data_IF_128718607372
#
_entry.id   IF_128718607372
#
_cell.length_a   1.000
_cell.length_b   1.000
_cell.length_c   1.000
_cell.angle_alpha   90.00
_cell.angle_beta   90.00
_cell.angle_gamma   90.00
#
_symmetry.space_group_name_H-M   'P 1'
#
loop_
_entity.id
_entity.type
_entity.pdbx_description
1 polymer ?
#
# COMPACT_ATOMS: atom_id res chain seq x y z
N UNK A 1 -49.84 -4.18 -34.16
CA UNK A 1 -51.10 -4.08 -33.50
C UNK A 1 -51.00 -3.71 -31.67
N UNK A 2 -51.19 -2.52 -31.51
CA UNK A 2 -52.31 -1.97 -30.85
C UNK A 2 -52.67 -2.33 -29.62
N UNK A 3 -52.72 -1.72 -28.44
CA UNK A 3 -53.61 -0.45 -27.82
C UNK A 3 -53.10 -0.19 -26.82
N UNK A 4 -52.79 1.12 -26.34
CA UNK A 4 -53.22 2.27 -25.92
C UNK A 4 -54.30 2.60 -24.55
N UNK A 5 -54.41 2.69 -23.53
CA UNK A 5 -54.72 4.17 -23.15
C UNK A 5 -54.49 4.22 -21.44
N UNK A 6 -54.49 5.16 -20.97
CA UNK A 6 -54.84 6.34 -19.96
C UNK A 6 -56.18 6.05 -19.56
N UNK A 7 -55.73 6.91 -18.21
CA UNK A 7 -57.21 7.50 -17.60
C UNK A 7 -56.23 7.67 -16.31
N UNK A 8 -56.19 8.83 -15.81
CA UNK A 8 -56.48 10.08 -15.00
C UNK A 8 -57.63 9.79 -14.22
N UNK A 9 -57.22 10.64 -13.19
CA UNK A 9 -58.78 11.89 -12.01
C UNK A 9 -58.02 11.36 -10.75
N UNK A 10 -57.87 12.02 -9.97
CA UNK A 10 -57.97 13.19 -9.39
C UNK A 10 -59.23 13.24 -7.96
N UNK A 11 -59.11 13.96 -7.42
CA UNK A 11 -59.81 14.76 -6.21
C UNK A 11 -59.75 14.14 -5.06
N UNK A 12 -59.69 14.40 -3.55
CA UNK A 12 -60.03 15.48 -3.11
C UNK A 12 -59.00 15.60 -1.38
N UNK A 13 -59.10 17.03 -1.76
CA UNK A 13 -58.74 17.81 -0.51
C UNK A 13 -60.14 17.58 1.40
N UNK A 14 -59.30 16.70 2.57
CA UNK A 14 -59.64 17.32 3.50
C UNK A 14 -58.57 18.00 4.77
N UNK A 15 -59.24 19.46 4.91
CA UNK A 15 -58.26 20.14 6.15
C UNK A 15 -59.35 19.72 7.32
N UNK A 16 -58.05 19.44 8.39
CA UNK A 16 -58.84 19.49 9.80
C UNK A 16 -57.30 20.37 10.59
N UNK A 17 -57.59 20.75 10.96
CA UNK A 17 -57.07 21.39 12.46
C UNK A 17 -57.43 21.20 13.45
N UNK A 18 -56.31 20.78 14.45
CA UNK A 18 -56.77 20.61 15.64
C UNK A 18 -54.95 20.67 16.17
N UNK A 19 -55.13 21.21 16.88
CA UNK A 19 -53.59 22.37 17.73
C UNK A 19 -53.74 21.39 19.32
N UNK A 20 -52.38 20.80 19.72
CA UNK A 20 -52.05 21.04 20.85
C UNK A 20 -50.58 20.28 21.30
N UNK A 21 -49.88 20.99 21.83
CA UNK A 21 -48.77 20.00 23.32
C UNK A 21 -47.67 19.74 22.75
N UNK A 22 -46.38 19.97 22.91
CA UNK A 22 -45.02 19.60 22.74
C UNK A 22 -44.78 18.52 23.99
N UNK A 23 -43.84 17.96 23.32
CA UNK A 23 -43.00 17.14 23.91
C UNK A 23 -41.67 17.06 23.25
N UNK A 24 -40.06 17.12 23.87
CA UNK A 24 -39.02 17.55 22.91
C UNK A 24 -39.01 16.20 22.25
N UNK A 25 -38.54 16.62 20.98
CA UNK A 25 -38.18 15.13 19.63
C UNK A 25 -37.01 14.83 19.78
N UNK A 26 -36.51 13.36 19.68
CA UNK A 26 -35.46 12.86 18.91
C UNK A 26 -35.12 13.60 17.46
N UNK A 27 -33.97 14.49 17.57
CA UNK A 27 -33.20 14.86 16.44
C UNK A 27 -33.34 13.21 15.67
N UNK A 28 -34.43 13.23 14.18
CA UNK A 28 -33.86 12.02 13.09
C UNK A 28 -32.81 12.61 12.38
N UNK A 29 -31.56 11.71 12.49
CA UNK A 29 -30.37 11.83 12.15
C UNK A 29 -30.64 11.69 10.38
N UNK A 30 -30.84 12.89 9.59
CA UNK A 30 -30.82 12.99 8.44
C UNK A 30 -29.10 12.42 7.70
N UNK A 31 -29.53 11.25 7.37
CA UNK A 31 -27.80 10.78 6.89
C UNK A 31 -27.41 11.42 5.35
N UNK A 32 -26.99 12.92 5.62
CA UNK A 32 -25.85 13.09 4.61
C UNK A 32 -25.45 12.33 3.48
N UNK A 33 -25.91 12.24 2.50
CA UNK A 33 -24.73 11.50 1.55
C UNK A 33 -23.47 11.72 1.51
N UNK A 34 -22.76 10.37 1.33
CA UNK A 34 -20.77 10.88 1.82
C UNK A 34 -20.87 11.34 0.55
N UNK A 35 -20.99 12.85 0.30
CA UNK A 35 -20.58 13.45 -0.74
C UNK A 35 -19.62 14.40 -0.78
N UNK A 36 -18.87 14.85 0.67
CA UNK A 36 -17.55 15.60 1.03
C UNK A 36 -16.71 15.16 1.97
N UNK A 37 -15.88 13.55 1.85
CA UNK A 37 -14.70 13.52 2.59
C UNK A 37 -14.53 14.80 1.78
N UNK A 38 -14.02 15.77 2.93
CA UNK A 38 -13.22 17.19 2.96
C UNK A 38 -11.89 16.47 3.08
N UNK A 39 -10.30 16.89 2.17
CA UNK A 39 -9.43 16.69 2.19
C UNK A 39 -8.88 17.16 3.49
N UNK A 40 -8.39 16.51 4.50
CA UNK A 40 -8.01 17.35 5.67
C UNK A 40 -6.94 17.45 5.59
N UNK A 41 -5.98 18.57 5.57
CA UNK A 41 -4.99 19.54 5.50
C UNK A 41 -4.26 19.30 7.24
N UNK A 42 -5.23 18.23 8.02
CA UNK A 42 -4.51 17.47 8.87
C UNK A 42 -3.37 16.96 8.81
N UNK A 43 -2.38 17.68 9.47
CA UNK A 43 -0.78 16.78 10.08
C UNK A 43 -1.55 15.45 10.09
N UNK A 44 0.22 14.89 9.38
CA UNK A 44 0.21 13.29 9.40
C UNK A 44 1.58 13.36 9.40
N UNK A 45 2.02 12.75 10.19
CA UNK A 45 3.53 12.43 10.64
C UNK A 45 3.95 10.91 10.81
N UNK A 46 5.17 10.86 10.00
CA UNK A 46 5.23 8.52 10.02
C UNK A 46 7.02 9.23 10.63
N UNK A 47 7.64 8.60 11.18
CA UNK A 47 9.09 8.30 11.88
C UNK A 47 10.18 7.85 10.79
N UNK A 48 10.86 8.72 10.71
CA UNK A 48 11.35 8.04 9.48
C UNK A 48 12.95 8.14 10.82
N UNK A 49 13.66 6.62 10.27
CA UNK A 49 15.06 6.24 11.04
C UNK A 49 16.18 6.28 9.62
N UNK A 50 16.42 7.52 9.57
CA UNK A 50 17.96 7.77 8.51
C UNK A 50 19.08 7.45 8.61
N UNK A 51 19.30 5.76 8.03
CA UNK A 51 20.39 5.42 7.96
C UNK A 51 21.19 4.63 7.24
N UNK A 52 21.44 6.03 6.23
CA UNK A 52 22.16 5.71 4.82
C UNK A 52 20.63 5.66 3.53
N UNK A 53 20.47 5.39 2.91
CA UNK A 53 19.57 4.66 1.76
C UNK A 53 18.68 4.09 2.53
N UNK A 54 17.39 4.17 1.84
CA UNK A 54 16.35 3.60 2.51
C UNK A 54 16.10 2.17 1.27
N UNK A 55 16.75 1.00 1.48
CA UNK A 55 16.67 0.17 0.66
C UNK A 55 15.48 -0.94 1.43
N UNK A 56 14.33 -1.19 0.26
CA UNK A 56 13.26 -1.96 1.44
C UNK A 56 13.49 -3.15 1.66
N UNK A 57 13.98 -3.51 0.80
CA UNK A 57 14.59 -5.36 1.15
C UNK A 57 15.59 -5.41 2.25
N UNK A 58 16.48 -4.29 2.38
CA UNK A 58 17.47 -4.97 3.39
C UNK A 58 17.35 -3.84 4.89
N UNK A 59 16.49 -3.20 4.69
CA UNK A 59 15.51 -2.18 6.08
C UNK A 59 15.69 -3.17 7.01
N UNK A 60 15.77 -3.23 8.07
CA UNK A 60 15.12 -4.52 9.05
C UNK A 60 14.82 -3.51 10.13
N UNK A 61 14.49 -2.57 10.18
CA UNK A 61 14.39 -1.54 10.93
C UNK A 61 12.49 -1.30 11.59
N UNK A 62 12.15 -1.04 12.24
CA UNK A 62 10.53 -1.51 12.97
C UNK A 62 9.67 -0.18 12.21
N UNK A 63 10.82 1.22 12.66
CA UNK A 63 10.40 2.60 12.05
C UNK A 63 10.07 2.32 10.74
N UNK A 64 11.15 2.42 9.79
CA UNK A 64 11.42 2.62 8.27
C UNK A 64 10.06 1.20 7.51
N UNK A 65 10.05 0.22 8.51
CA UNK A 65 8.55 -0.76 7.60
C UNK A 65 7.30 -0.01 7.40
N UNK A 66 6.93 0.93 8.31
CA UNK A 66 5.91 1.56 7.57
C UNK A 66 5.56 2.59 6.70
N UNK A 67 7.16 3.21 6.36
CA UNK A 67 7.47 3.98 5.25
C UNK A 67 7.14 3.10 3.99
N UNK A 68 8.20 1.96 3.83
CA UNK A 68 8.44 1.09 3.37
C UNK A 68 6.94 0.52 2.39
N UNK A 69 5.79 0.08 3.41
CA UNK A 69 4.45 -0.54 3.14
C UNK A 69 3.81 0.67 2.70
N UNK A 70 4.04 1.87 2.23
CA UNK A 70 3.78 2.67 1.95
C UNK A 70 4.74 3.37 0.18
N UNK A 71 5.70 2.74 0.33
CA UNK A 71 6.38 3.46 -0.90
C UNK A 71 6.53 2.23 -1.92
N UNK A 72 6.40 0.71 -1.36
CA UNK A 72 6.83 0.01 -2.43
C UNK A 72 5.85 -0.88 -2.50
N UNK A 73 5.45 -1.95 -3.10
CA UNK A 73 4.40 -2.68 -3.26
C UNK A 73 5.62 -4.14 -3.55
N UNK A 74 4.77 -5.45 -3.48
CA UNK A 74 5.54 -7.03 -3.96
C UNK A 74 4.37 -7.54 -5.33
N UNK A 75 5.14 -8.49 -5.55
CA UNK A 75 4.20 -9.45 -6.50
C UNK A 75 2.86 -9.43 -5.72
N UNK A 76 2.81 -9.98 -4.74
CA UNK A 76 1.56 -10.16 -3.86
C UNK A 76 1.66 -9.12 -2.54
N UNK A 77 -0.28 -9.30 -1.74
CA UNK A 77 -0.30 -8.73 -0.85
C UNK A 77 -0.76 -10.02 -0.17
N UNK A 78 -0.64 -10.23 1.36
CA UNK A 78 -0.98 -11.04 1.91
C UNK A 78 -1.92 -10.46 2.92
N UNK A 79 -3.36 -11.23 2.49
CA UNK A 79 -4.53 -10.70 3.37
C UNK A 79 -4.72 -11.26 4.66
N UNK A 80 -5.43 -10.75 5.73
CA UNK A 80 -5.81 -10.89 7.27
C UNK A 80 -5.85 -12.69 7.12
N UNK A 81 -6.89 -13.34 5.83
CA UNK A 81 -7.03 -14.87 5.51
C UNK A 81 -6.14 -15.68 5.16
N UNK A 82 -4.71 -14.82 5.23
CA UNK A 82 -3.28 -15.91 4.78
C UNK A 82 -3.72 -16.03 3.31
N UNK A 83 -4.14 -15.46 2.04
CA UNK A 83 -4.53 -15.51 0.75
C UNK A 83 -3.35 -14.58 -0.21
N UNK A 84 -3.30 -14.95 -0.71
CA UNK A 84 -1.93 -13.96 -1.80
C UNK A 84 -2.99 -13.15 -2.47
N UNK A 85 -3.08 -11.79 -2.61
CA UNK A 85 -3.96 -11.14 -4.02
C UNK A 85 -2.76 -10.82 -4.89
N UNK A 86 -3.02 -10.65 -6.06
CA UNK A 86 -1.93 -10.35 -6.98
C UNK A 86 -2.06 -8.15 -6.93
N UNK A 87 -0.57 -7.96 -6.71
CA UNK A 87 -0.29 -6.76 -6.27
C UNK A 87 0.21 -6.64 -8.03
N UNK A 88 1.96 -6.70 -8.29
CA UNK A 88 2.75 -6.16 -9.09
C UNK A 88 2.47 -7.27 -10.25
N UNK A 89 1.75 -8.28 -9.73
CA UNK A 89 1.88 -9.58 -10.70
C UNK A 89 0.09 -9.48 -11.06
N UNK A 90 -0.20 -10.39 -12.72
CA UNK A 90 -1.49 -10.40 -13.22
C UNK A 90 -1.68 -11.61 -13.07
N UNK A 91 -0.52 -12.72 -13.70
CA UNK A 91 -1.08 -13.68 -13.01
C UNK A 91 0.20 -14.56 -13.04
N UNK A 92 -0.37 -15.90 -12.30
CA UNK A 92 0.72 -16.74 -12.06
C UNK A 92 0.59 -18.43 -13.24
N UNK A 93 1.40 -19.45 -13.13
CA UNK A 93 1.38 -20.66 -13.20
C UNK A 93 2.69 -21.15 -13.06
N UNK A 94 1.89 -22.29 -11.99
CA UNK A 94 3.32 -23.31 -11.36
C UNK A 94 2.71 -24.60 -11.09
N UNK A 95 3.56 -25.13 -11.03
CA UNK A 95 3.69 -26.82 -10.40
C UNK A 95 3.86 -27.56 -9.15
N UNK A 96 4.29 -26.21 -7.93
CA UNK A 96 5.10 -26.18 -6.66
C UNK A 96 5.98 -26.02 -6.86
N UNK A 97 7.04 -26.24 -7.72
CA UNK A 97 8.71 -26.50 -7.86
C UNK A 97 8.76 -25.02 -8.20
N UNK A 98 7.98 -25.43 -9.82
CA UNK A 98 8.44 -24.22 -10.95
C UNK A 98 7.77 -22.90 -11.22
N UNK A 99 7.45 -22.01 -10.68
CA UNK A 99 6.58 -20.83 -10.81
C UNK A 99 6.78 -19.94 -11.77
N UNK A 100 5.88 -19.35 -12.78
CA UNK A 100 6.47 -18.31 -13.80
C UNK A 100 5.09 -17.10 -13.41
N UNK A 101 5.39 -15.95 -13.00
CA UNK A 101 4.57 -15.21 -12.76
C UNK A 101 4.74 -13.98 -13.82
N UNK A 102 3.47 -13.69 -14.38
CA UNK A 102 3.53 -12.17 -15.69
C UNK A 102 2.95 -10.93 -14.76
N UNK A 103 3.70 -9.88 -14.79
CA UNK A 103 3.87 -8.90 -14.55
C UNK A 103 2.65 -8.09 -15.00
N UNK A 104 1.98 -7.18 -14.42
CA UNK A 104 0.73 -6.09 -14.59
C UNK A 104 1.62 -5.30 -15.57
N UNK A 105 1.19 -4.84 -16.78
CA UNK A 105 1.84 -3.75 -18.07
C UNK A 105 1.06 -2.53 -17.98
N UNK A 106 0.59 -2.10 -16.74
CA UNK A 106 0.54 -0.96 -16.22
C UNK A 106 0.76 0.12 -15.04
N UNK A 107 1.68 -0.89 -14.58
CA UNK A 107 2.70 -0.52 -13.49
C UNK A 107 4.18 0.57 -13.85
N UNK A 108 4.18 1.76 -13.29
CA UNK A 108 5.72 2.59 -13.32
C UNK A 108 6.23 2.75 -11.99
N UNK A 109 7.43 3.07 -12.26
CA UNK A 109 8.26 3.64 -11.01
C UNK A 109 7.45 5.19 -10.47
N UNK A 110 8.15 5.80 -9.80
CA UNK A 110 8.27 7.54 -9.18
C UNK A 110 8.62 7.86 -10.09
N UNK A 111 10.03 7.38 -10.72
CA UNK A 111 10.26 8.17 -12.31
C UNK A 111 10.00 8.09 -13.26
N UNK A 112 8.69 7.30 -13.53
CA UNK A 112 8.02 7.11 -14.70
C UNK A 112 8.35 5.92 -15.66
N UNK A 113 9.44 5.31 -15.44
CA UNK A 113 9.75 4.14 -15.53
C UNK A 113 9.12 2.58 -15.86
N UNK A 114 9.16 1.88 -16.56
CA UNK A 114 8.10 0.53 -16.52
C UNK A 114 8.45 -0.32 -15.71
N UNK A 115 7.84 -1.06 -14.73
CA UNK A 115 8.22 -2.01 -14.27
C UNK A 115 8.32 -2.95 -15.01
N UNK A 116 9.42 -3.63 -14.84
CA UNK A 116 10.57 -4.99 -15.30
C UNK A 116 10.44 -5.96 -14.88
N UNK A 117 10.53 -7.06 -15.08
CA UNK A 117 11.25 -8.35 -14.90
C UNK A 117 12.59 -8.81 -13.86
N UNK A 118 13.09 -7.46 -14.85
CA UNK A 118 14.63 -7.47 -14.41
C UNK A 118 14.58 -6.86 -12.91
N UNK A 119 14.01 -6.25 -12.79
CA UNK A 119 13.83 -4.95 -11.36
C UNK A 119 13.13 -6.14 -10.20
N UNK A 120 12.01 -7.04 -10.87
CA UNK A 120 11.56 -8.01 -9.97
C UNK A 120 13.48 -9.00 -9.18
N UNK A 121 13.29 -9.15 -10.47
CA UNK A 121 14.87 -10.27 -10.36
C UNK A 121 16.12 -9.20 -9.05
N UNK A 122 16.28 -8.50 -9.77
CA UNK A 122 17.62 -7.79 -8.78
C UNK A 122 16.97 -7.79 -7.33
N UNK A 123 15.87 -7.13 -7.03
CA UNK A 123 15.05 -6.98 -5.42
C UNK A 123 14.99 -8.09 -4.90
N UNK A 124 14.38 -9.55 -5.16
CA UNK A 124 14.69 -10.54 -5.14
C UNK A 124 16.21 -11.29 -5.03
N UNK A 125 16.20 -11.38 -5.47
CA UNK A 125 18.28 -11.67 -5.95
C UNK A 125 18.94 -10.93 -4.37
N UNK A 126 18.41 -9.42 -4.88
CA UNK A 126 19.49 -8.61 -3.45
C UNK A 126 18.51 -9.14 -1.94
N UNK A 127 17.26 -9.72 -2.04
CA UNK A 127 17.01 -10.25 -0.44
C UNK A 127 17.31 -11.76 -0.44
N UNK A 128 17.29 -12.35 -1.37
CA UNK A 128 17.80 -13.85 -1.25
C UNK A 128 19.35 -13.88 -0.82
N UNK A 129 19.97 -13.10 -1.22
CA UNK A 129 21.83 -13.00 -0.99
C UNK A 129 21.93 -12.20 0.02
N UNK A 130 21.66 -11.53 0.80
CA UNK A 130 21.61 -10.80 1.78
C UNK A 130 21.16 -11.44 2.93
N UNK A 131 21.94 -12.45 4.14
CA UNK A 131 21.44 -12.91 5.06
C UNK A 131 20.69 -12.19 6.32
N UNK A 132 21.20 -10.91 6.22
CA UNK A 132 20.60 -9.62 7.45
C UNK A 132 19.26 -8.89 6.84
N UNK A 133 18.93 -9.23 5.28
CA UNK A 133 17.63 -9.57 4.78
C UNK A 133 16.71 -9.52 5.54
N UNK A 134 15.34 -9.28 6.05
CA UNK A 134 14.12 -9.93 6.87
C UNK A 134 13.25 -10.41 6.11
N UNK A 135 13.82 -10.43 4.80
CA UNK A 135 12.91 -11.66 3.91
C UNK A 135 14.12 -12.74 3.04
N UNK A 136 15.25 -12.94 3.67
CA UNK A 136 16.14 -13.63 3.22
C UNK A 136 15.43 -15.02 3.38
N UNK A 137 14.97 -15.10 4.38
CA UNK A 137 14.57 -17.10 5.16
C UNK A 137 13.15 -17.26 4.64
N UNK A 138 12.60 -16.25 3.64
CA UNK A 138 11.68 -16.51 2.64
C UNK A 138 12.02 -17.21 1.39
N UNK A 139 13.55 -16.83 1.06
CA UNK A 139 14.13 -17.28 -0.45
C UNK A 139 15.00 -18.37 -0.08
N UNK A 140 15.04 -19.01 0.63
CA UNK A 140 16.15 -20.21 0.81
C UNK A 140 16.17 -21.22 0.30
N UNK A 141 14.77 -21.69 -0.04
CA UNK A 141 14.46 -22.42 -1.38
C UNK A 141 14.25 -22.46 -2.50
N UNK A 142 14.80 -21.43 -2.87
CA UNK A 142 14.77 -20.84 -4.15
C UNK A 142 16.41 -21.04 -4.72
N UNK A 143 16.41 -21.93 -6.19
CA UNK A 143 17.31 -22.32 -6.51
C UNK A 143 17.75 -21.48 -8.03
N UNK A 144 16.54 -20.52 -8.43
CA UNK A 144 16.93 -19.83 -9.46
C UNK A 144 15.82 -18.75 -9.55
N UNK A 145 15.97 -17.47 -9.86
CA UNK A 145 15.19 -16.23 -10.33
C UNK A 145 15.91 -15.60 -11.61
N UNK A 146 14.96 -15.90 -12.88
CA UNK A 146 15.45 -15.20 -13.87
C UNK A 146 14.08 -14.55 -14.57
N UNK A 147 14.49 -13.11 -15.32
CA UNK A 147 13.84 -13.06 -16.06
C UNK A 147 13.51 -13.56 -17.34
N UNK A 148 12.42 -13.61 -17.75
CA UNK A 148 11.77 -14.38 -19.51
C UNK A 148 11.29 -13.56 -20.15
N UNK A 149 11.86 -12.64 -20.58
CA UNK A 149 11.62 -11.66 -21.19
C UNK A 149 11.32 -10.40 -20.48
N UNK A 150 10.71 -8.92 -21.00
CA UNK A 150 10.74 -8.15 -20.44
C UNK A 150 9.60 -8.51 -19.01
N UNK A 151 8.44 -8.83 -18.99
CA UNK A 151 7.50 -9.00 -18.26
C UNK A 151 6.87 -10.42 -17.54
N UNK A 152 7.95 -11.17 -17.65
CA UNK A 152 7.71 -12.55 -16.91
C UNK A 152 9.05 -12.66 -16.22
N UNK A 153 8.96 -13.54 -14.65
CA UNK A 153 9.72 -13.72 -14.40
C UNK A 153 9.47 -15.20 -13.87
N UNK A 154 10.45 -16.01 -13.81
CA UNK A 154 10.57 -17.76 -13.59
C UNK A 154 11.13 -17.78 -12.12
N UNK A 155 10.68 -18.43 -11.17
CA UNK A 155 11.43 -18.92 -9.86
C UNK A 155 11.21 -20.41 -9.87
N UNK A 156 12.53 -21.32 -10.13
CA UNK A 156 12.41 -22.48 -9.16
C UNK A 156 12.96 -22.69 -7.88
N UNK A 157 12.22 -23.73 -7.19
CA UNK A 157 12.29 -24.00 -5.39
C UNK A 157 13.41 -25.51 -5.99
N UNK A 158 13.58 -25.18 -4.67
CA UNK A 158 14.67 -26.78 -4.45
C UNK A 158 13.65 -28.13 -3.43
N UNK A 159 12.73 -27.73 -3.39
CA UNK A 159 11.22 -28.09 -2.28
C UNK A 159 9.97 -27.93 -3.52
N UNK A 160 9.03 -28.84 -3.38
CA UNK A 160 7.99 -28.23 -3.75
C UNK A 160 7.14 -27.46 -2.21
N UNK A 161 6.92 -26.28 -3.00
CA UNK A 161 6.00 -25.35 -2.27
C UNK A 161 4.93 -25.04 -3.01
N UNK A 162 3.43 -25.21 -2.93
CA UNK A 162 2.39 -24.80 -3.48
C UNK A 162 1.70 -23.13 -3.36
N UNK A 163 2.31 -23.08 -1.87
CA UNK A 163 2.33 -21.61 -1.04
C UNK A 163 3.48 -20.64 -1.64
N UNK A 164 4.36 -21.16 -2.37
CA UNK A 164 5.18 -19.99 -2.07
C UNK A 164 4.66 -18.73 -2.51
N UNK A 165 3.85 -18.26 -3.70
CA UNK A 165 3.53 -16.97 -3.76
C UNK A 165 3.14 -15.97 -2.87
N UNK A 166 2.79 -16.42 -1.68
CA UNK A 166 2.09 -15.85 -0.39
C UNK A 166 3.77 -15.35 0.45
N UNK A 167 4.92 -16.00 -0.03
CA UNK A 167 6.02 -15.33 0.54
C UNK A 167 6.44 -14.39 -0.58
N UNK A 168 5.94 -13.73 -1.08
CA UNK A 168 6.37 -12.70 -2.26
C UNK A 168 6.05 -11.26 -2.28
N UNK A 169 5.06 -11.41 -0.86
CA UNK A 169 4.98 -9.85 -0.33
C UNK A 169 6.02 -9.25 -0.18
N UNK A 170 7.12 -9.02 -1.17
CA UNK A 170 8.59 -8.47 -0.71
C UNK A 170 8.08 -7.58 -1.62
N UNK A 171 8.65 -6.37 -1.10
CA UNK A 171 9.15 -5.36 -1.79
C UNK A 171 10.12 -5.18 -2.68
N UNK A 172 9.41 -4.58 -4.07
CA UNK A 172 9.94 -4.37 -5.72
C UNK A 172 10.53 -3.06 -5.72
N UNK A 173 11.48 -2.73 -5.78
CA UNK A 173 12.30 -1.35 -6.12
C UNK A 173 12.99 -1.56 -7.99
N UNK A 174 13.23 -0.42 -8.49
CA UNK A 174 14.16 -0.21 -9.76
C UNK A 174 14.97 -0.76 -9.92
N UNK A 175 16.11 -1.31 -10.25
CA UNK A 175 17.37 -2.03 -10.67
C UNK A 175 18.22 -0.63 -10.66
N UNK A 176 19.15 -0.92 -9.55
CA UNK A 176 20.29 -0.14 -10.01
C UNK A 176 19.64 1.39 -9.20
N UNK A 177 18.51 1.68 -8.65
CA UNK A 177 18.18 2.41 -8.18
C UNK A 177 18.55 2.68 -6.18
N UNK A 178 18.91 1.11 -5.45
CA UNK A 178 19.21 1.52 -4.24
C UNK A 178 20.66 2.00 -3.44
N UNK A 179 21.11 2.67 -4.36
CA UNK A 179 22.99 2.76 -4.40
C UNK A 179 22.64 4.33 -4.93
N UNK A 180 21.50 5.25 -5.13
CA UNK A 180 21.16 6.29 -5.32
C UNK A 180 20.46 7.27 -4.66
N UNK A 181 20.44 8.04 -4.16
CA UNK A 181 19.97 9.06 -3.30
C UNK A 181 19.27 8.11 -1.92
N UNK A 182 18.44 9.30 -1.01
CA UNK A 182 18.01 8.38 0.17
C UNK A 182 16.65 7.47 -0.03
N UNK A 183 16.37 7.41 -1.05
CA UNK A 183 14.93 6.13 -1.34
C UNK A 183 15.31 5.73 -2.53
N UNK A 184 15.07 4.18 -2.62
CA UNK A 184 15.62 3.67 -3.72
C UNK A 184 13.70 3.43 -4.28
N UNK A 185 14.16 3.72 -5.99
CA UNK A 185 12.87 3.79 -6.75
C UNK A 185 11.94 2.56 -6.84
N UNK A 186 10.40 2.97 -6.15
CA UNK A 186 9.11 2.28 -6.02
C UNK A 186 8.15 2.52 -6.47
N UNK A 187 6.97 1.78 -6.57
CA UNK A 187 5.92 1.62 -7.14
C UNK A 187 5.04 2.40 -6.41
N UNK A 188 4.94 2.40 -5.07
CA UNK A 188 3.56 2.57 -3.88
C UNK A 188 2.55 3.67 -4.27
N UNK A 189 1.69 3.53 -3.40
CA UNK A 189 0.64 5.08 -3.39
C UNK A 189 1.56 6.28 -2.99
N UNK A 190 2.51 6.61 -2.96
CA UNK A 190 2.79 7.79 -2.57
C UNK A 190 4.59 7.84 -2.44
N UNK A 191 4.72 8.68 -2.83
CA UNK A 191 6.34 9.20 -3.49
C UNK A 191 6.80 10.19 -2.32
N UNK A 192 8.50 9.43 -2.02
CA UNK A 192 8.81 10.86 -1.60
C UNK A 192 9.73 11.97 -2.46
N UNK A 193 9.22 13.33 -1.53
CA UNK A 193 9.57 14.53 -2.08
C UNK A 193 10.35 15.48 -1.17
N UNK A 194 11.27 15.98 -1.73
CA UNK A 194 12.41 16.84 -1.07
C UNK A 194 11.36 18.16 -0.65
N UNK A 195 11.42 18.21 0.39
CA UNK A 195 11.13 19.97 0.68
C UNK A 195 11.97 21.10 1.99
N UNK A 196 12.80 21.62 0.90
CA UNK A 196 13.98 21.90 1.71
C UNK A 196 14.84 21.64 2.31
N UNK A 197 14.82 21.42 3.96
CA UNK A 197 15.84 20.02 4.52
C UNK A 197 15.68 18.78 5.13
N UNK A 198 13.66 18.92 4.36
CA UNK A 198 13.01 17.66 5.25
C UNK A 198 12.48 16.94 3.57
N UNK A 199 12.15 15.71 4.25
CA UNK A 199 11.39 15.18 3.42
C UNK A 199 9.76 14.28 3.81
N UNK A 200 8.95 14.70 2.94
CA UNK A 200 7.32 14.50 2.88
C UNK A 200 7.17 13.36 1.80
N UNK A 201 6.17 12.25 1.77
CA UNK A 201 5.91 11.65 1.37
C UNK A 201 4.12 12.74 0.53
N UNK A 202 4.63 12.65 -0.75
CA UNK A 202 3.00 13.18 -1.91
C UNK A 202 2.32 11.87 -1.78
N UNK A 203 0.87 12.10 -2.27
CA UNK A 203 0.09 10.98 -2.71
C UNK A 203 0.83 10.55 -4.39
N UNK A 204 1.07 9.59 -4.91
CA UNK A 204 1.36 9.31 -6.16
C UNK A 204 -0.09 8.99 -7.28
N UNK A 205 -0.48 10.47 -7.69
CA UNK A 205 -1.38 10.71 -8.56
C UNK A 205 -1.47 9.30 -10.07
N UNK A 206 -0.26 8.77 -10.24
CA UNK A 206 -0.33 8.22 -11.48
C UNK A 206 -0.12 6.60 -10.76
N UNK A 207 -0.51 5.86 -9.43
CA UNK A 207 -0.27 5.37 -9.01
C UNK A 207 -1.31 4.06 -9.47
N UNK A 208 -0.99 3.08 -10.35
CA UNK A 208 -1.84 2.32 -11.04
C UNK A 208 -2.99 1.62 -10.52
N UNK A 209 -3.21 1.58 -9.22
CA UNK A 209 -4.10 1.20 -7.98
C UNK A 209 -5.06 2.56 -8.26
N UNK A 210 -4.77 3.63 -8.26
CA UNK A 210 -5.57 5.14 -8.15
C UNK A 210 -5.78 5.05 -6.97
N UNK A 211 -5.11 6.77 -6.71
CA UNK A 211 -5.23 7.29 -5.48
C UNK A 211 -6.45 7.66 -4.96
N UNK A 212 -7.29 6.93 -4.14
CA UNK A 212 -8.23 7.32 -3.17
C UNK A 212 -8.56 7.82 -1.99
N UNK A 213 -6.94 8.17 -1.23
CA UNK A 213 -6.87 8.35 -0.11
C UNK A 213 -7.11 9.50 0.16
N UNK A 214 -7.51 9.72 1.28
CA UNK A 214 -7.62 11.52 2.30
C UNK A 214 -6.41 12.12 2.51
N UNK A 215 -5.34 11.17 2.99
CA UNK A 215 -4.23 11.88 3.84
C UNK A 215 -2.97 11.77 2.41
N UNK A 216 -2.65 13.03 1.60
CA UNK A 216 -2.46 13.37 0.87
C UNK A 216 -0.70 13.58 0.67
N UNK A 217 -0.53 14.73 1.83
CA UNK A 217 1.00 14.64 2.36
C UNK A 217 0.75 14.12 3.66
N UNK A 218 2.46 13.51 3.78
CA UNK A 218 3.08 12.90 5.13
C UNK A 218 3.95 13.49 5.57
N UNK A 219 4.01 13.78 6.35
CA UNK A 219 5.34 14.84 7.01
C UNK A 219 6.76 13.47 7.43
N UNK A 220 7.86 13.80 6.95
CA UNK A 220 8.68 12.65 7.34
C UNK A 220 9.42 13.47 8.31
N UNK A 221 9.17 12.50 10.09
CA UNK A 221 10.00 13.02 11.57
C UNK A 221 10.92 12.03 11.13
N UNK A 222 12.50 13.15 10.96
CA UNK A 222 13.67 12.30 10.85
C UNK A 222 14.21 11.69 12.73
N UNK A 223 14.68 10.58 12.72
CA UNK A 223 14.65 9.92 14.56
C UNK A 223 16.32 9.78 13.78
N UNK A 224 17.11 10.06 14.93
CA UNK A 224 18.41 9.53 15.56
C UNK A 224 18.41 8.18 15.90
N UNK A 225 17.56 7.90 16.32
CA UNK A 225 17.33 6.84 17.61
C UNK A 225 16.36 6.37 17.28
N UNK A 226 15.93 5.06 17.06
CA UNK A 226 14.97 4.68 17.20
C UNK A 226 13.85 4.31 18.46
N UNK A 227 14.54 4.70 19.75
CA UNK A 227 13.74 4.54 20.90
C UNK A 227 13.18 5.85 20.86
N UNK A 228 13.34 7.18 19.84
CA UNK A 228 12.31 8.53 20.03
C UNK A 228 11.30 8.42 19.27
N UNK A 229 11.14 7.85 18.72
CA UNK A 229 9.94 7.15 17.65
C UNK A 229 8.41 7.06 18.93
N UNK A 230 8.59 6.74 20.06
CA UNK A 230 7.36 6.84 21.01
C UNK A 230 7.29 7.81 21.56
N UNK A 231 8.40 8.79 21.88
CA UNK A 231 8.38 10.01 22.72
C UNK A 231 7.22 10.69 21.90
N UNK A 232 8.00 10.57 20.31
CA UNK A 232 7.28 11.93 19.43
C UNK A 232 5.87 11.34 18.83
N UNK A 233 5.68 10.01 18.72
CA UNK A 233 4.15 9.29 18.84
C UNK A 233 3.46 10.10 20.23
N UNK A 234 3.85 10.06 21.31
CA UNK A 234 3.03 10.79 22.65
C UNK A 234 3.00 11.91 22.35
N UNK A 235 4.35 12.97 21.97
CA UNK A 235 3.73 14.38 21.58
C UNK A 235 3.17 14.91 20.34
N UNK A 236 2.28 13.52 19.61
CA UNK A 236 1.93 13.57 18.56
C UNK A 236 2.36 14.09 17.34
N UNK A 237 3.45 14.34 17.22
CA UNK A 237 4.84 14.92 15.91
C UNK A 237 4.47 13.55 14.92
N UNK A 238 4.62 12.37 15.76
CA UNK A 238 4.45 11.17 14.78
C UNK A 238 2.95 10.40 14.85
N UNK A 239 2.09 10.36 13.81
CA UNK A 239 0.89 9.69 14.03
C UNK A 239 0.57 8.28 13.84
N UNK A 240 1.43 7.16 13.50
CA UNK A 240 1.12 5.82 13.70
C UNK A 240 2.39 5.58 14.14
N UNK A 241 2.18 4.81 14.73
CA UNK A 241 3.56 3.69 14.85
C UNK A 241 3.31 2.45 15.00
N UNK A 242 3.88 1.17 14.33
CA UNK A 242 3.77 -0.21 14.36
C UNK A 242 4.35 -0.60 15.55
N UNK A 243 3.46 -1.45 16.39
CA UNK A 243 4.49 -1.65 17.47
C UNK A 243 5.03 -3.39 17.51
N UNK A 244 5.84 -3.38 17.49
CA UNK A 244 6.60 -5.08 17.17
C UNK A 244 6.31 -5.87 18.01
N UNK A 245 5.86 -5.67 19.27
CA UNK A 245 5.38 -5.98 20.39
C UNK A 245 4.70 -5.69 21.49
N UNK A 246 3.13 -5.58 21.70
CA UNK A 246 2.66 -5.11 23.07
C UNK A 246 2.99 -6.03 24.13
N UNK A 247 3.83 -5.36 24.95
CA UNK A 247 4.04 -6.13 26.13
C UNK A 247 2.71 -6.08 27.23
N UNK A 248 2.52 -7.16 27.48
CA UNK A 248 0.95 -6.52 28.45
C UNK A 248 1.43 -7.13 29.83
N UNK A 249 1.82 -5.92 29.86
CA UNK A 249 2.13 -5.44 31.51
C UNK A 249 1.22 -4.21 31.99
#
# INVERSE_FOLDING_TARGET
>A
MKWKKRVLAAFLASLCLLSACGLPGGEDGEQDPVDNVKVSDAYFGLAWYQNGTLNPVLDSTSINRVLCEALYEGLFEVTNNFTAENVLCESYEGDGTTFTFTLRGDVTFWSGEALTADDVVASLQTAQLNEASPYHNRLTEVSSIEAVGANQVRIVLTSPNVNFPRLLDIPIFREGSADSGDFADGTGPYVPVEDGNQWRLAANENWHGGFLGSIRNITLVSMTRADAAMSSFQTGDVSLLRAARIDPN
#
